data_IF_179666610491
#
_entry.id   IF_179666610491
#
_cell.length_a   1.000
_cell.length_b   1.000
_cell.length_c   1.000
_cell.angle_alpha   90.00
_cell.angle_beta   90.00
_cell.angle_gamma   90.00
#
_symmetry.space_group_name_H-M   'P 1'
#
loop_
_entity.id
_entity.type
_entity.pdbx_description
1 polymer ?
#
# COMPACT_ATOMS: atom_id res chain seq x y z
N UNK A 1 -26.85 -10.17 -11.51
CA UNK A 1 -25.88 -10.62 -12.75
C UNK A 1 -24.46 -9.26 -12.32
N UNK A 2 -23.78 -9.26 -13.48
CA UNK A 2 -22.50 -8.26 -13.32
C UNK A 2 -22.89 -7.60 -13.30
N UNK A 3 -22.21 -6.51 -11.85
CA UNK A 3 -22.41 -4.73 -12.26
C UNK A 3 -20.95 -4.21 -11.84
N UNK A 4 -19.84 -5.15 -11.70
CA UNK A 4 -18.77 -4.72 -10.79
C UNK A 4 -17.68 -4.56 -12.65
N UNK A 5 -17.65 -5.81 -13.35
CA UNK A 5 -16.74 -5.52 -14.34
C UNK A 5 -17.58 -5.32 -15.75
N UNK A 6 -16.90 -4.81 -16.56
CA UNK A 6 -17.19 -4.21 -18.39
C UNK A 6 -17.22 -6.17 -18.89
N UNK A 7 -17.99 -6.20 -19.68
CA UNK A 7 -18.40 -7.63 -20.18
C UNK A 7 -18.63 -6.85 -21.78
N UNK A 8 -18.08 -7.98 -22.62
CA UNK A 8 -18.15 -8.23 -23.82
C UNK A 8 -19.05 -8.38 -24.47
N UNK A 9 -20.24 -7.80 -24.64
CA UNK A 9 -21.04 -8.20 -25.00
C UNK A 9 -21.52 -8.66 -27.19
N UNK A 10 -19.99 -8.75 -27.75
CA UNK A 10 -19.93 -8.75 -29.18
C UNK A 10 -18.63 -9.35 -30.14
N UNK A 11 -18.64 -10.35 -29.96
CA UNK A 11 -17.78 -11.94 -30.58
C UNK A 11 -16.83 -10.84 -31.44
N UNK A 12 -16.97 -9.27 -31.97
CA UNK A 12 -16.08 -9.15 -33.02
C UNK A 12 -15.02 -7.74 -32.95
N UNK A 13 -15.58 -7.26 -31.70
CA UNK A 13 -15.00 -5.77 -31.18
C UNK A 13 -13.65 -6.33 -31.01
N UNK A 14 -12.99 -5.29 -32.03
CA UNK A 14 -11.33 -5.67 -31.68
C UNK A 14 -10.62 -4.60 -30.29
N UNK A 15 -11.24 -4.40 -29.37
CA UNK A 15 -10.60 -3.90 -28.45
C UNK A 15 -11.22 -4.85 -26.96
N UNK A 16 -11.17 -6.06 -27.21
CA UNK A 16 -11.86 -6.76 -26.12
C UNK A 16 -10.71 -7.47 -25.33
N UNK A 17 -9.67 -6.82 -25.67
CA UNK A 17 -8.32 -7.14 -24.61
C UNK A 17 -8.78 -7.05 -23.21
N UNK A 18 -8.69 -6.05 -22.39
CA UNK A 18 -9.21 -5.66 -21.37
C UNK A 18 -11.23 -6.57 -20.65
N UNK A 19 -12.05 -6.51 -21.40
CA UNK A 19 -13.01 -6.96 -21.44
C UNK A 19 -13.27 -8.24 -20.86
N UNK A 20 -14.15 -8.77 -19.37
CA UNK A 20 -14.72 -9.87 -19.06
C UNK A 20 -15.69 -10.55 -20.52
N UNK A 21 -15.54 -11.36 -20.52
CA UNK A 21 -16.70 -12.72 -21.56
C UNK A 21 -17.59 -12.65 -21.02
N UNK A 22 -18.83 -12.43 -21.30
CA UNK A 22 -20.54 -12.92 -21.13
C UNK A 22 -20.59 -14.20 -20.94
N UNK A 23 -20.76 -14.39 -19.57
CA UNK A 23 -21.44 -16.04 -19.60
C UNK A 23 -22.83 -16.03 -19.91
N UNK A 24 -23.36 -15.38 -19.78
CA UNK A 24 -25.04 -15.34 -20.17
C UNK A 24 -25.73 -15.93 -18.46
N UNK A 25 -26.65 -16.39 -18.76
CA UNK A 25 -27.73 -16.79 -17.67
C UNK A 25 -26.91 -18.56 -17.23
N UNK A 26 -26.93 -19.51 -17.92
CA UNK A 26 -26.22 -20.24 -18.24
C UNK A 26 -24.83 -21.01 -18.25
N UNK A 27 -24.39 -21.70 -17.25
CA UNK A 27 -22.69 -22.27 -17.72
C UNK A 27 -23.02 -23.74 -17.56
N UNK A 28 -22.05 -24.09 -18.27
CA UNK A 28 -21.73 -25.64 -18.16
C UNK A 28 -20.89 -25.85 -17.27
N UNK A 29 -21.89 -27.18 -16.51
CA UNK A 29 -21.32 -27.79 -14.93
C UNK A 29 -20.83 -29.14 -15.00
N UNK A 30 -21.35 -30.00 -15.89
CA UNK A 30 -20.61 -31.20 -16.17
C UNK A 30 -21.90 -31.83 -17.61
N UNK A 31 -20.72 -32.50 -18.21
CA UNK A 31 -21.40 -33.64 -19.19
C UNK A 31 -21.11 -34.69 -18.81
N UNK A 32 -22.38 -35.48 -18.76
CA UNK A 32 -22.18 -37.14 -17.82
C UNK A 32 -22.83 -37.79 -19.45
N UNK A 33 -21.63 -38.56 -19.52
CA UNK A 33 -21.64 -39.71 -20.89
C UNK A 33 -20.79 -40.80 -20.38
N UNK A 34 -22.11 -41.71 -21.36
CA UNK A 34 -21.62 -43.14 -21.47
C UNK A 34 -20.68 -43.46 -22.51
N UNK A 35 -19.27 -44.07 -22.23
CA UNK A 35 -18.51 -44.09 -23.35
C UNK A 35 -19.05 -45.74 -24.12
N UNK A 36 -19.73 -45.75 -25.36
CA UNK A 36 -20.05 -46.55 -26.28
C UNK A 36 -18.44 -47.12 -26.40
N UNK A 37 -19.02 -48.82 -26.47
CA UNK A 37 -17.57 -50.00 -27.47
C UNK A 37 -17.52 -49.41 -28.89
N UNK A 38 -16.20 -49.88 -29.60
CA UNK A 38 -16.42 -49.81 -30.50
C UNK A 38 -17.26 -50.14 -31.54
N UNK A 39 -17.67 -49.14 -32.31
CA UNK A 39 -19.23 -49.45 -33.30
C UNK A 39 -20.69 -48.92 -32.43
N UNK A 40 -20.47 -48.81 -30.81
CA UNK A 40 -22.19 -47.37 -30.47
C UNK A 40 -21.65 -46.04 -30.39
N UNK A 41 -23.15 -45.70 -30.40
CA UNK A 41 -22.75 -44.44 -30.52
C UNK A 41 -22.91 -43.90 -29.01
N UNK A 42 -21.98 -43.38 -28.08
CA UNK A 42 -22.32 -43.19 -26.59
C UNK A 42 -23.13 -41.70 -26.20
N UNK A 43 -24.07 -41.73 -25.55
CA UNK A 43 -24.95 -40.46 -25.28
C UNK A 43 -24.44 -39.87 -24.35
N UNK A 44 -24.33 -38.53 -24.76
CA UNK A 44 -23.87 -37.65 -23.86
C UNK A 44 -25.08 -36.61 -22.97
N UNK A 45 -25.28 -36.18 -21.82
CA UNK A 45 -26.16 -35.47 -21.46
C UNK A 45 -25.10 -34.29 -20.75
N UNK A 46 -25.52 -32.61 -21.46
CA UNK A 46 -24.95 -31.46 -20.97
C UNK A 46 -25.99 -30.97 -19.72
N UNK A 47 -25.37 -31.16 -18.36
CA UNK A 47 -25.79 -30.05 -17.43
C UNK A 47 -25.40 -29.04 -17.64
N UNK A 48 -26.53 -27.82 -16.93
CA UNK A 48 -26.07 -26.78 -16.93
C UNK A 48 -26.62 -25.94 -15.61
N UNK A 49 -25.93 -25.28 -15.28
CA UNK A 49 -26.06 -24.26 -13.60
C UNK A 49 -26.36 -22.82 -14.33
N UNK A 50 -27.30 -22.23 -13.34
CA UNK A 50 -27.30 -20.69 -13.52
C UNK A 50 -25.66 -19.63 -13.42
N UNK A 51 -25.34 -18.82 -13.42
CA UNK A 51 -24.33 -18.17 -13.82
C UNK A 51 -24.45 -17.17 -12.52
N UNK A 52 -23.68 -17.07 -11.58
CA UNK A 52 -23.72 -16.25 -10.22
C UNK A 52 -22.68 -15.21 -10.84
N UNK A 53 -22.49 -14.09 -9.54
CA UNK A 53 -21.74 -13.64 -9.25
C UNK A 53 -20.75 -13.58 -8.94
N UNK A 54 -20.09 -14.90 -8.20
CA UNK A 54 -18.94 -15.49 -7.92
C UNK A 54 -18.42 -15.70 -9.36
N UNK A 55 -19.05 -16.67 -10.46
CA UNK A 55 -18.49 -16.69 -11.61
C UNK A 55 -17.71 -15.52 -12.22
N UNK A 56 -17.93 -14.47 -11.79
CA UNK A 56 -17.31 -13.23 -12.74
C UNK A 56 -16.48 -12.80 -11.97
N UNK A 57 -16.01 -12.66 -10.51
CA UNK A 57 -15.21 -12.77 -9.63
C UNK A 57 -14.50 -13.93 -9.75
N UNK A 58 -14.42 -14.89 -10.24
CA UNK A 58 -13.64 -15.92 -10.60
C UNK A 58 -12.95 -15.61 -12.34
N UNK A 59 -13.98 -15.01 -13.09
CA UNK A 59 -13.45 -14.79 -14.64
C UNK A 59 -12.34 -13.73 -14.41
N UNK A 60 -12.02 -13.09 -13.52
CA UNK A 60 -11.56 -11.50 -13.55
C UNK A 60 -10.46 -12.02 -12.68
N UNK A 61 -10.40 -12.94 -11.53
CA UNK A 61 -9.34 -13.42 -10.74
C UNK A 61 -8.11 -14.02 -12.08
N UNK A 62 -8.99 -14.98 -12.66
CA UNK A 62 -8.36 -15.86 -13.96
C UNK A 62 -7.59 -15.41 -14.65
N UNK A 63 -8.28 -13.63 -15.68
CA UNK A 63 -7.94 -13.10 -16.16
C UNK A 63 -6.48 -12.29 -15.68
N UNK A 64 -6.58 -11.63 -14.60
CA UNK A 64 -5.84 -11.35 -13.93
C UNK A 64 -4.48 -12.22 -13.82
N UNK A 65 -4.83 -12.98 -13.10
CA UNK A 65 -3.80 -13.98 -13.11
C UNK A 65 -2.92 -14.78 -14.28
N UNK A 66 -3.88 -14.58 -15.57
CA UNK A 66 -2.75 -15.62 -16.60
C UNK A 66 -2.69 -13.91 -17.42
N UNK A 67 -2.74 -12.88 -17.08
CA UNK A 67 -1.93 -11.80 -17.97
C UNK A 67 -0.74 -11.68 -17.89
N UNK A 68 0.43 -11.90 -19.13
CA UNK A 68 1.12 -12.23 -19.60
C UNK A 68 1.59 -10.82 -20.72
N UNK A 69 2.10 -10.39 -20.90
CA UNK A 69 3.18 -9.96 -19.91
C UNK A 69 2.57 -9.38 -18.62
N UNK A 70 2.88 -9.40 -17.89
CA UNK A 70 2.33 -9.32 -15.89
C UNK A 70 1.97 -7.29 -15.58
N UNK A 71 2.69 -6.51 -16.35
CA UNK A 71 2.95 -5.25 -16.05
C UNK A 71 1.70 -4.79 -16.78
N UNK A 72 0.60 -5.92 -17.86
CA UNK A 72 -0.57 -5.21 -18.50
C UNK A 72 -2.11 -5.32 -17.33
N UNK A 73 -1.38 -5.81 -16.19
CA UNK A 73 -2.59 -6.08 -15.11
C UNK A 73 -3.01 -4.80 -14.15
N UNK A 74 -2.08 -3.78 -14.58
CA UNK A 74 -2.60 -2.81 -13.75
C UNK A 74 -3.55 -1.57 -14.99
N UNK A 75 -3.50 -1.89 -16.39
CA UNK A 75 -4.48 -1.65 -17.45
C UNK A 75 -5.69 -2.20 -17.51
N UNK A 76 -5.93 -3.56 -16.89
CA UNK A 76 -7.05 -4.29 -16.86
C UNK A 76 -8.02 -3.92 -15.80
N UNK A 77 -6.95 -3.50 -14.62
CA UNK A 77 -7.59 -3.14 -13.41
C UNK A 77 -7.88 -1.87 -13.80
N UNK A 78 -7.40 -0.90 -14.11
CA UNK A 78 -7.96 0.12 -14.65
C UNK A 78 -9.35 0.49 -15.43
N UNK A 79 -8.89 -0.39 -16.16
CA UNK A 79 -10.53 -0.45 -17.11
C UNK A 79 -11.75 -0.58 -16.62
N UNK A 80 -11.64 -2.08 -15.72
CA UNK A 80 -12.80 -1.74 -14.83
C UNK A 80 -13.01 -1.29 -13.87
N UNK A 81 -12.16 -0.85 -13.37
CA UNK A 81 -12.12 0.29 -12.16
C UNK A 81 -13.00 1.59 -12.72
N UNK A 82 -12.29 2.16 -13.75
CA UNK A 82 -13.30 3.41 -15.06
C UNK A 82 -14.42 2.82 -15.29
N UNK A 83 -14.73 1.67 -15.47
CA UNK A 83 -16.13 1.38 -15.90
C UNK A 83 -16.95 1.13 -14.45
N UNK A 84 -16.58 0.41 -13.99
CA UNK A 84 -17.46 0.80 -12.35
C UNK A 84 -17.68 2.26 -11.73
N UNK A 85 -16.72 2.85 -11.46
CA UNK A 85 -16.69 3.96 -11.32
C UNK A 85 -18.31 5.06 -11.88
N UNK A 86 -17.66 5.08 -13.14
CA UNK A 86 -18.26 5.52 -14.55
C UNK A 86 -19.85 5.35 -14.08
N UNK A 87 -20.36 3.73 -14.08
CA UNK A 87 -21.81 3.25 -13.87
C UNK A 87 -22.40 3.58 -12.72
N UNK A 88 -22.01 3.18 -11.49
CA UNK A 88 -22.01 3.13 -10.32
C UNK A 88 -21.75 3.96 -9.34
N UNK A 89 -20.95 4.80 -9.22
CA UNK A 89 -20.35 6.21 -8.28
C UNK A 89 -19.39 5.59 -7.24
N UNK A 90 -19.63 4.61 -6.45
CA UNK A 90 -19.07 4.04 -5.46
C UNK A 90 -17.83 3.54 -5.36
N UNK A 91 -16.27 4.06 -5.72
CA UNK A 91 -15.22 3.56 -6.06
C UNK A 91 -14.81 2.98 -4.76
N UNK A 92 -15.00 2.87 -3.47
CA UNK A 92 -14.67 2.35 -2.67
C UNK A 92 -15.41 1.01 -2.48
N UNK A 93 -16.61 0.41 -2.90
CA UNK A 93 -17.14 -0.55 -2.86
C UNK A 93 -16.29 -1.81 -4.30
N UNK A 94 -16.00 -1.13 -5.28
CA UNK A 94 -14.97 -1.69 -6.27
C UNK A 94 -13.74 -1.96 -5.40
N UNK A 95 -13.29 -1.38 -4.56
CA UNK A 95 -12.07 -1.52 -4.46
C UNK A 95 -11.89 -2.30 -3.18
N UNK A 96 -12.88 -2.48 -2.46
CA UNK A 96 -13.28 -3.80 -1.13
C UNK A 96 -13.25 -5.06 -2.30
N UNK A 97 -13.95 -4.63 -3.41
CA UNK A 97 -14.32 -6.85 -4.20
C UNK A 97 -12.87 -6.81 -4.48
N UNK A 98 -12.05 -5.83 -4.81
CA UNK A 98 -10.52 -6.71 -5.81
C UNK A 98 -10.05 -7.08 -4.55
N UNK A 99 -9.90 -6.29 -2.99
CA UNK A 99 -9.20 -6.87 -1.73
C UNK A 99 -9.75 -7.84 -1.51
N UNK A 100 -10.94 -8.20 -1.22
CA UNK A 100 -11.23 -8.78 -0.04
C UNK A 100 -11.84 -10.81 -1.18
N UNK A 101 -12.39 -10.16 -1.89
CA UNK A 101 -12.83 -11.48 -2.69
C UNK A 101 -11.37 -11.26 -4.17
N UNK A 102 -11.32 -11.18 -5.05
CA UNK A 102 -10.50 -11.04 -5.96
C UNK A 102 -9.07 -11.65 -5.68
N UNK A 103 -8.54 -10.70 -4.87
CA UNK A 103 -6.86 -11.09 -4.31
C UNK A 103 -6.71 -12.44 -3.52
N UNK A 104 -7.72 -13.00 -2.85
CA UNK A 104 -7.58 -13.91 -1.98
C UNK A 104 -7.22 -15.15 -3.01
N UNK A 105 -8.30 -15.11 -4.04
CA UNK A 105 -8.16 -16.20 -5.34
C UNK A 105 -7.19 -16.14 -6.15
N UNK A 106 -6.79 -15.07 -6.49
CA UNK A 106 -5.28 -15.26 -6.94
C UNK A 106 -4.18 -15.61 -6.64
N UNK A 107 -4.17 -15.49 -5.13
CA UNK A 107 -2.75 -15.98 -3.60
C UNK A 107 -3.07 -17.55 -3.91
N UNK A 108 -4.13 -17.56 -4.59
CA UNK A 108 -4.70 -19.46 -3.68
C UNK A 108 -3.68 -20.42 -5.30
N UNK A 109 -3.54 -19.09 -6.22
CA UNK A 109 -3.19 -20.62 -7.57
C UNK A 109 -1.16 -20.16 -7.77
N UNK A 110 -1.14 -21.30 -7.72
CA UNK A 110 0.64 -21.56 -7.44
C UNK A 110 1.37 -20.82 -8.90
N UNK A 111 2.42 -19.91 -8.37
CA UNK A 111 3.51 -19.12 -8.83
C UNK A 111 2.80 -17.96 -9.20
N UNK A 112 1.81 -17.15 -8.77
CA UNK A 112 1.21 -15.90 -9.56
C UNK A 112 1.45 -14.85 -8.24
N UNK A 113 2.22 -15.37 -7.57
CA UNK A 113 2.87 -14.42 -6.49
C UNK A 113 3.06 -12.62 -6.97
N UNK A 114 3.73 -12.15 -8.07
CA UNK A 114 4.09 -11.67 -9.17
C UNK A 114 2.89 -10.94 -8.97
N UNK A 115 2.16 -10.96 -9.94
CA UNK A 115 0.40 -11.03 -9.74
C UNK A 115 0.28 -10.20 -8.67
N UNK A 116 -0.02 -11.30 -7.79
CA UNK A 116 -0.60 -10.76 -6.11
C UNK A 116 -0.13 -9.18 -5.63
N UNK A 117 0.92 -9.74 -5.73
CA UNK A 117 2.29 -8.17 -5.58
C UNK A 117 1.39 -7.05 -6.27
N UNK A 118 1.20 -6.90 -7.83
CA UNK A 118 1.08 -6.21 -8.85
C UNK A 118 -0.38 -5.66 -8.18
N UNK A 119 -1.18 -6.25 -7.95
CA UNK A 119 -3.03 -6.02 -7.46
C UNK A 119 -2.39 -5.09 -6.07
N UNK A 120 -1.94 -5.79 -5.34
CA UNK A 120 -1.64 -5.14 -3.85
C UNK A 120 -1.22 -3.47 -4.21
N UNK A 121 -0.20 -3.32 -5.31
CA UNK A 121 0.26 -1.86 -5.31
C UNK A 121 -0.70 -1.30 -6.00
N UNK A 122 -1.21 -1.71 -6.92
CA UNK A 122 -2.08 -0.81 -7.64
C UNK A 122 -3.68 -0.45 -6.43
N UNK A 123 -3.74 -1.47 -5.46
CA UNK A 123 -4.92 -1.28 -4.70
C UNK A 123 -4.32 0.28 -3.96
N UNK A 124 -2.88 -0.02 -2.94
CA UNK A 124 -2.22 0.93 -2.74
C UNK A 124 -2.37 2.49 -3.15
N UNK A 125 -2.01 2.33 -4.35
CA UNK A 125 -1.82 3.42 -5.40
C UNK A 125 -3.16 4.05 -5.87
N UNK A 126 -4.42 3.36 -5.55
CA UNK A 126 -5.86 4.09 -5.52
C UNK A 126 -6.37 4.12 -4.05
N UNK A 127 -6.22 3.65 -3.07
CA UNK A 127 -6.24 4.17 -1.73
C UNK A 127 -6.12 5.56 -1.39
N UNK A 128 -4.63 6.36 -2.23
CA UNK A 128 -3.86 6.96 -1.78
C UNK A 128 -4.41 8.22 -2.63
N UNK A 129 -5.62 8.14 -3.39
CA UNK A 129 -5.73 9.31 -4.39
C UNK A 129 -6.57 10.41 -3.65
N UNK A 130 -7.01 10.43 -1.94
CA UNK A 130 -7.53 11.61 -1.50
C UNK A 130 -6.37 12.56 -1.12
N UNK A 131 -5.84 13.08 -2.44
CA UNK A 131 -5.56 14.50 -2.47
C UNK A 131 -4.83 14.82 -4.02
N UNK A 132 -5.36 15.03 -4.73
CA UNK A 132 -3.55 16.04 -5.90
C UNK A 132 -3.99 17.71 -5.15
N UNK A 133 -3.11 17.51 -4.00
CA UNK A 133 -2.80 18.69 -3.84
C UNK A 133 -1.38 18.70 -4.46
N UNK A 134 -1.18 20.01 -5.35
CA UNK A 134 -0.08 20.31 -6.02
C UNK A 134 1.10 20.53 -5.19
N UNK A 135 2.03 19.22 -4.82
CA UNK A 135 2.54 19.79 -4.27
C UNK A 135 3.94 20.49 -4.71
N UNK A 136 3.71 21.90 -4.40
CA UNK A 136 4.60 23.06 -5.02
C UNK A 136 5.81 23.05 -4.14
N UNK A 137 6.82 21.99 -4.28
CA UNK A 137 7.89 22.09 -3.41
C UNK A 137 8.62 23.58 -3.74
N UNK A 138 8.27 24.35 -2.77
CA UNK A 138 9.34 25.56 -3.66
C UNK A 138 10.26 25.45 -2.25
N UNK A 139 11.39 24.98 -3.02
CA UNK A 139 12.72 25.03 -2.14
C UNK A 139 13.02 26.37 -2.12
N UNK A 140 13.36 27.30 -0.72
CA UNK A 140 13.60 28.09 -0.40
C UNK A 140 15.17 27.81 0.28
N UNK A 141 15.94 27.80 -1.06
CA UNK A 141 17.56 27.86 -0.21
C UNK A 141 18.07 29.19 1.07
N UNK A 142 18.69 28.78 1.71
CA UNK A 142 19.29 29.52 3.17
C UNK A 142 19.01 30.92 2.65
N UNK A 143 17.82 31.53 3.09
CA UNK A 143 17.32 32.36 3.47
C UNK A 143 17.40 32.56 5.24
N UNK A 144 17.96 33.46 5.87
CA UNK A 144 17.75 34.07 7.22
C UNK A 144 17.04 35.15 7.16
N UNK A 145 15.91 34.96 7.05
CA UNK A 145 14.80 35.72 6.97
C UNK A 145 13.17 35.25 7.45
N UNK A 146 12.68 35.55 8.39
CA UNK A 146 11.42 35.02 8.50
C UNK A 146 10.53 35.51 7.63
N UNK A 147 10.04 34.59 6.41
CA UNK A 147 9.10 34.67 5.43
C UNK A 147 7.97 34.14 5.76
N UNK A 148 7.10 35.08 6.67
CA UNK A 148 5.39 34.82 6.28
C UNK A 148 4.53 34.54 4.98
N UNK A 149 4.45 33.00 4.68
CA UNK A 149 3.28 33.22 3.97
C UNK A 149 2.23 32.29 4.49
N UNK A 150 1.18 33.41 3.79
CA UNK A 150 -0.03 32.92 4.74
C UNK A 150 -0.73 32.43 3.63
N UNK A 151 -1.15 31.42 3.91
CA UNK A 151 -1.87 30.62 2.88
C UNK A 151 -3.22 30.53 3.61
N UNK A 152 -4.24 30.89 2.95
CA UNK A 152 -5.91 31.64 3.13
C UNK A 152 -6.11 29.80 3.05
N UNK A 153 -5.78 29.02 3.71
CA UNK A 153 -7.35 27.81 3.09
C UNK A 153 -7.68 27.10 4.89
N UNK A 154 -9.00 27.07 4.61
CA UNK A 154 -9.88 27.23 6.08
C UNK A 154 -9.78 25.20 6.53
N UNK A 155 -8.67 24.61 5.99
CA UNK A 155 -8.23 23.24 7.06
C UNK A 155 -6.87 23.10 6.31
N UNK A 156 -5.75 23.98 6.41
CA UNK A 156 -4.56 23.12 6.16
C UNK A 156 -3.64 22.39 7.38
N UNK A 157 -3.50 21.28 7.23
CA UNK A 157 -2.92 20.45 7.96
C UNK A 157 -1.51 20.19 7.04
N UNK A 158 -0.78 21.28 7.79
CA UNK A 158 1.12 21.02 7.38
C UNK A 158 1.47 20.22 8.00
N UNK A 159 1.91 19.27 6.82
CA UNK A 159 2.99 18.06 7.23
C UNK A 159 3.66 18.10 7.07
N UNK A 160 5.12 19.05 7.38
CA UNK A 160 6.25 19.05 7.19
C UNK A 160 7.64 17.51 6.90
N UNK A 161 7.49 17.27 5.26
CA UNK A 161 8.23 16.61 5.05
C UNK A 161 9.93 16.42 5.50
N UNK A 162 10.05 16.47 6.72
CA UNK A 162 11.57 16.36 7.33
C UNK A 162 12.12 15.18 6.71
N UNK A 163 12.73 15.59 5.83
CA UNK A 163 13.99 13.62 5.42
C UNK A 163 15.37 13.93 7.22
N UNK A 164 15.18 13.41 7.18
CA UNK A 164 15.86 13.28 8.25
C UNK A 164 17.12 12.94 7.75
N UNK A 165 18.12 13.86 8.28
CA UNK A 165 19.44 13.74 7.71
C UNK A 165 20.61 12.98 8.79
N UNK A 166 20.93 12.25 8.40
CA UNK A 166 22.15 11.56 9.39
C UNK A 166 23.14 11.95 9.71
N UNK A 167 23.44 13.21 9.57
CA UNK A 167 24.13 14.08 10.35
C UNK A 167 23.69 14.86 11.54
N UNK A 168 22.10 15.47 11.34
CA UNK A 168 21.50 15.98 12.63
C UNK A 168 21.30 14.84 13.40
N UNK A 169 21.22 13.69 13.48
CA UNK A 169 20.38 12.26 14.23
C UNK A 169 22.46 12.24 14.77
N UNK A 170 22.87 12.15 14.45
CA UNK A 170 24.76 12.06 14.76
C UNK A 170 24.68 12.73 15.89
N UNK A 171 24.34 14.35 16.18
CA UNK A 171 24.29 15.53 16.64
C UNK A 171 23.53 15.31 17.72
N UNK A 172 22.69 15.02 17.78
CA UNK A 172 21.26 14.80 18.46
C UNK A 172 22.05 13.53 19.29
N UNK A 173 22.27 12.63 18.91
CA UNK A 173 23.12 11.26 19.77
C UNK A 173 24.26 12.06 20.80
N UNK A 174 24.90 12.59 20.55
CA UNK A 174 25.85 13.30 20.65
C UNK A 174 25.88 13.94 21.80
N UNK A 175 24.52 15.10 21.70
CA UNK A 175 24.12 15.86 22.73
C UNK A 175 22.99 15.15 23.86
N UNK A 176 22.80 14.04 23.54
CA UNK A 176 21.97 13.14 24.39
C UNK A 176 23.13 12.43 25.33
N UNK A 177 23.93 11.77 24.44
CA UNK A 177 25.45 11.24 25.22
C UNK A 177 25.94 11.94 26.16
N UNK A 178 25.63 13.62 25.79
CA UNK A 178 26.37 14.81 27.18
C UNK A 178 25.19 13.96 28.02
N UNK A 179 24.25 14.18 28.25
CA UNK A 179 22.46 14.74 29.28
C UNK A 179 22.90 13.30 30.05
N UNK A 180 22.98 12.25 29.50
CA UNK A 180 22.53 10.39 29.79
C UNK A 180 23.78 10.46 30.94
N UNK A 181 24.71 11.50 30.92
CA UNK A 181 26.01 10.58 31.66
C UNK A 181 25.79 11.18 33.37
N UNK A 182 24.84 11.91 33.60
CA UNK A 182 24.27 12.84 34.65
C UNK A 182 22.80 11.24 35.38
N UNK A 183 22.58 10.54 34.20
CA UNK A 183 21.91 9.29 34.28
C UNK A 183 22.12 8.76 36.04
N UNK A 184 21.43 7.90 36.42
CA UNK A 184 21.49 6.81 37.19
C UNK A 184 22.07 5.40 36.66
N UNK A 185 22.96 4.52 36.93
CA UNK A 185 23.72 3.68 36.18
C UNK A 185 22.69 2.54 35.45
N UNK A 186 21.65 2.49 36.09
CA UNK A 186 21.20 0.92 35.69
C UNK A 186 20.01 2.03 34.06
N UNK A 187 19.64 3.66 34.47
CA UNK A 187 19.09 3.74 32.98
C UNK A 187 19.92 4.37 31.85
N UNK A 188 20.75 5.14 32.76
CA UNK A 188 22.06 5.14 31.30
C UNK A 188 22.39 4.04 30.48
N UNK A 189 22.76 2.65 30.85
CA UNK A 189 23.22 1.58 30.57
C UNK A 189 22.15 1.51 29.38
N UNK A 190 20.75 1.51 29.40
CA UNK A 190 19.50 1.28 28.50
C UNK A 190 19.73 2.44 27.34
N UNK A 191 20.06 3.52 27.67
CA UNK A 191 20.74 4.40 26.70
C UNK A 191 21.81 3.87 25.79
N UNK A 192 22.84 4.25 26.39
CA UNK A 192 23.97 3.70 25.81
C UNK A 192 23.66 2.03 24.95
N UNK A 193 22.87 1.77 25.21
CA UNK A 193 22.64 0.43 24.27
C UNK A 193 21.68 0.40 23.50
N UNK A 194 21.02 1.67 23.44
CA UNK A 194 19.69 2.22 22.40
C UNK A 194 20.84 3.03 21.30
N UNK A 195 21.38 3.73 22.13
CA UNK A 195 22.83 4.68 21.42
C UNK A 195 23.28 4.13 20.29
N UNK A 196 23.99 2.90 20.56
CA UNK A 196 25.08 2.08 20.03
C UNK A 196 24.21 1.24 18.82
N UNK A 197 22.74 0.65 18.84
CA UNK A 197 22.36 0.03 18.03
C UNK A 197 21.71 1.33 17.23
N UNK A 198 21.10 2.30 17.52
CA UNK A 198 20.97 3.26 16.21
C UNK A 198 22.20 3.88 15.32
N UNK A 199 23.54 4.04 16.47
CA UNK A 199 24.24 4.28 15.44
C UNK A 199 24.59 3.24 14.12
N UNK A 200 25.00 1.83 14.72
CA UNK A 200 25.00 0.87 14.09
C UNK A 200 23.90 0.79 12.76
N UNK A 201 22.85 0.93 13.05
CA UNK A 201 21.61 1.11 11.62
C UNK A 201 22.06 2.12 11.10
N UNK A 202 22.18 3.45 11.60
CA UNK A 202 22.70 4.45 10.62
C UNK A 202 23.59 4.28 9.84
N UNK A 203 25.18 4.12 10.66
CA UNK A 203 26.20 3.29 9.76
C UNK A 203 25.47 2.41 7.87
N UNK A 204 24.87 1.34 8.66
CA UNK A 204 24.55 0.48 7.17
C UNK A 204 23.20 1.11 6.16
N UNK A 205 23.30 2.60 6.93
CA UNK A 205 21.98 2.91 6.05
C UNK A 205 20.23 2.38 6.12
N UNK A 206 20.00 1.69 7.17
CA UNK A 206 18.76 1.13 7.81
C UNK A 206 18.20 2.40 8.00
N UNK A 207 17.00 1.77 8.31
CA UNK A 207 15.95 2.76 8.81
C UNK A 207 15.77 2.75 10.27
N UNK A 208 15.91 4.10 11.03
CA UNK A 208 16.29 4.30 12.33
C UNK A 208 15.17 5.03 12.38
N UNK A 209 13.90 5.72 12.24
CA UNK A 209 12.88 6.02 12.62
C UNK A 209 12.27 5.20 14.31
N UNK A 210 12.36 3.40 13.92
CA UNK A 210 12.27 3.02 15.29
C UNK A 210 13.00 3.08 16.17
N UNK A 211 13.99 2.97 16.07
CA UNK A 211 14.74 3.08 17.32
C UNK A 211 14.86 4.43 17.82
N UNK A 212 14.65 5.58 17.19
CA UNK A 212 14.21 7.37 17.64
C UNK A 212 13.10 6.83 18.05
N UNK A 213 12.04 6.71 18.25
CA UNK A 213 10.98 6.20 18.55
C UNK A 213 11.24 5.63 20.03
N UNK A 214 12.26 4.41 19.82
CA UNK A 214 12.15 3.66 21.54
C UNK A 214 13.42 4.54 22.42
N UNK A 215 14.39 5.80 21.51
CA UNK A 215 14.69 6.71 22.41
C UNK A 215 13.79 7.63 23.08
N UNK A 216 13.00 8.17 22.47
CA UNK A 216 12.03 9.03 22.80
C UNK A 216 11.16 8.48 24.32
N UNK A 217 10.73 7.03 23.89
CA UNK A 217 10.26 6.27 25.39
C UNK A 217 11.40 6.91 26.48
N UNK A 218 12.41 6.06 26.17
CA UNK A 218 13.01 6.74 27.10
C UNK A 218 13.11 8.04 28.19
N UNK A 219 13.56 8.85 26.67
CA UNK A 219 13.46 10.00 27.53
C UNK A 219 12.29 10.89 28.20
N UNK A 220 11.02 10.44 27.78
CA UNK A 220 9.26 10.49 28.46
C UNK A 220 9.83 10.09 29.38
N UNK A 221 10.29 9.00 29.72
CA UNK A 221 10.08 7.79 31.10
C UNK A 221 10.93 8.72 32.32
N UNK A 222 12.24 8.87 31.45
CA UNK A 222 12.77 9.88 32.51
C UNK A 222 12.63 11.47 32.92
N UNK A 223 12.09 11.80 32.06
CA UNK A 223 11.37 13.34 32.18
C UNK A 223 12.58 14.01 31.43
N UNK A 224 11.69 14.75 30.23
CA UNK A 224 12.35 15.29 28.60
C UNK A 224 13.07 16.30 29.73
N UNK A 225 12.71 16.95 30.87
CA UNK A 225 12.96 18.26 31.30
C UNK A 225 14.46 17.95 32.04
N UNK A 226 15.25 16.65 31.99
CA UNK A 226 16.58 15.83 32.32
C UNK A 226 17.39 16.05 31.32
N UNK A 227 17.21 16.49 30.63
CA UNK A 227 17.97 16.72 29.11
C UNK A 227 18.01 17.96 28.38
N UNK A 228 18.96 18.57 29.13
CA UNK A 228 18.76 20.13 29.00
C UNK A 228 19.84 20.31 27.74
N UNK A 229 20.64 19.73 27.76
CA UNK A 229 21.43 20.07 26.07
C UNK A 229 20.75 19.63 25.31
N UNK A 230 19.68 18.26 24.88
CA UNK A 230 19.29 17.61 24.05
C UNK A 230 17.78 19.11 23.64
N UNK A 231 16.77 19.22 24.39
CA UNK A 231 16.88 20.20 24.33
C UNK A 231 16.86 21.69 23.76
N UNK A 232 18.07 21.88 24.31
CA UNK A 232 18.37 23.47 23.79
C UNK A 232 18.88 23.08 22.90
N UNK A 233 18.82 22.05 22.04
CA UNK A 233 19.61 21.94 20.75
C UNK A 233 18.79 22.07 20.06
N UNK A 234 18.57 22.76 18.74
CA UNK A 234 18.22 23.51 17.49
C UNK A 234 17.84 21.71 16.28
N UNK A 235 18.67 20.57 16.52
CA UNK A 235 18.43 19.23 16.32
C UNK A 235 17.25 18.63 16.53
N UNK A 236 16.76 19.08 17.85
CA UNK A 236 15.89 18.68 18.75
C UNK A 236 14.67 18.78 18.22
N UNK A 237 14.25 19.94 18.33
CA UNK A 237 12.78 20.30 17.51
C UNK A 237 12.63 19.57 16.17
N UNK A 238 13.65 19.45 15.10
CA UNK A 238 13.92 18.69 13.74
C UNK A 238 13.64 16.57 14.09
N UNK A 239 13.96 16.59 15.28
CA UNK A 239 13.98 15.52 15.68
C UNK A 239 12.58 14.51 16.19
N UNK A 240 12.12 15.78 17.02
CA UNK A 240 10.98 15.93 17.99
C UNK A 240 10.19 14.73 17.59
N UNK A 241 9.37 15.00 16.36
CA UNK A 241 8.35 13.76 15.46
C UNK A 241 8.66 12.51 15.07
N UNK A 242 10.06 12.05 15.59
CA UNK A 242 10.63 10.85 14.94
C UNK A 242 10.81 10.06 16.36
N UNK A 243 11.07 10.87 17.92
CA UNK A 243 10.99 10.82 19.23
C UNK A 243 9.57 10.27 19.82
N UNK A 244 8.18 10.49 19.14
CA UNK A 244 7.25 10.53 19.81
C UNK A 244 7.00 11.48 21.01
N UNK A 245 7.66 12.53 21.28
CA UNK A 245 7.85 13.36 22.00
C UNK A 245 6.83 14.41 21.80
#
# INVERSE_FOLDING_TARGET
MNEFYDICTSVQSQNNEYQLRDMGSKQHMMTVGTYGRPGRQGTSSTIYRTTTREDYDLQMAHKLSDCNPPYQLTEILNHHFNFYTENNGDEEIFLKQIKYVILPIIKKHKNKDIHAELVKEWLVSKTDVKSPGLNSSVSIGDIYAPTQLQFNSDNSSQIQDLRMNSDDVREFIRTLEVDIQNLQSEIREDFEYEIGRTIKQLENNKDIRGRLMILGGLIKDVGINTFANVIASPVFELLKPYLGI
#
